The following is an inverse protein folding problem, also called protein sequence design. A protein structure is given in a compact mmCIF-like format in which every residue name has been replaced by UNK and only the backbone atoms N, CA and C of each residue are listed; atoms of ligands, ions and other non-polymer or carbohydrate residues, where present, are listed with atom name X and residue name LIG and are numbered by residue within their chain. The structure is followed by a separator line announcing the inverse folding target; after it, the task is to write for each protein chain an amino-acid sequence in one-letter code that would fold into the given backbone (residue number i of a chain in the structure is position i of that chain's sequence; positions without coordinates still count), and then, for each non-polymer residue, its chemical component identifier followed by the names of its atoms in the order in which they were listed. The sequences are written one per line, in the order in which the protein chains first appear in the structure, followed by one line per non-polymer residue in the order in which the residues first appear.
data_IF_397532399538
#
_entry.id   IF_397532399538
#
_cell.length_a   1.000
_cell.length_b   1.000
_cell.length_c   1.000
_cell.angle_alpha   90.00
_cell.angle_beta   90.00
_cell.angle_gamma   90.00
#
_symmetry.space_group_name_H-M   'P 1'
#
loop_
_entity.id
_entity.type
_entity.pdbx_description
1 polymer ?
#
# COMPACT_ATOMS: atom_id res chain seq x y z
N UNK A 1 12.73 39.90 -13.10
CA UNK A 1 12.82 39.32 -11.95
C UNK A 1 12.03 38.20 -12.25
N UNK A 2 12.26 37.04 -12.20
CA UNK A 2 11.37 35.49 -12.74
C UNK A 2 10.86 35.37 -11.26
N UNK A 3 9.73 35.23 -10.92
CA UNK A 3 8.95 34.40 -9.47
C UNK A 3 9.77 32.92 -9.74
N UNK A 4 9.91 32.02 -9.05
CA UNK A 4 9.98 31.04 -9.26
C UNK A 4 8.87 30.25 -8.35
N UNK A 5 8.10 29.75 -9.16
CA UNK A 5 6.88 28.85 -8.62
C UNK A 5 7.78 27.76 -8.48
N UNK A 6 8.32 27.06 -6.87
CA UNK A 6 8.48 26.03 -6.82
C UNK A 6 7.38 25.15 -6.26
N UNK A 7 6.48 24.18 -7.38
CA UNK A 7 6.02 23.34 -7.62
C UNK A 7 6.49 22.31 -6.42
N UNK A 8 6.15 22.50 -5.24
CA UNK A 8 6.23 21.49 -4.52
C UNK A 8 5.76 20.22 -4.41
N UNK A 9 6.68 19.33 -5.49
CA UNK A 9 6.69 18.43 -5.70
C UNK A 9 6.00 17.11 -3.97
N UNK A 10 5.17 17.02 -3.70
CA UNK A 10 4.54 16.07 -2.53
C UNK A 10 5.39 15.23 -2.25
N UNK A 11 6.42 15.11 -1.51
CA UNK A 11 7.25 13.89 -0.84
C UNK A 11 6.49 13.02 -0.35
N UNK A 12 6.18 11.81 -1.05
CA UNK A 12 5.19 11.30 -0.99
C UNK A 12 5.83 10.11 0.62
N UNK A 13 5.85 10.48 1.85
CA UNK A 13 6.65 9.65 2.69
C UNK A 13 5.35 8.76 3.44
N UNK A 14 5.57 7.28 3.63
CA UNK A 14 4.80 6.66 4.19
C UNK A 14 5.29 7.05 5.67
N UNK A 15 4.32 6.54 6.28
CA UNK A 15 3.64 7.05 7.70
C UNK A 15 3.57 5.62 7.68
N UNK A 16 4.94 5.45 8.82
CA UNK A 16 4.58 3.78 9.68
C UNK A 16 3.62 3.66 10.42
N UNK A 17 3.59 4.38 11.17
CA UNK A 17 2.55 4.48 12.40
C UNK A 17 1.06 4.86 12.18
N UNK A 18 0.78 5.22 11.13
CA UNK A 18 -0.67 5.65 10.50
C UNK A 18 -1.44 4.47 10.13
N UNK A 19 -3.06 4.49 9.97
CA UNK A 19 -3.50 3.70 9.33
C UNK A 19 -3.38 3.89 7.79
N UNK A 20 -2.89 2.59 7.21
CA UNK A 20 -2.78 2.84 5.79
C UNK A 20 -4.38 3.18 5.01
N UNK A 21 -4.50 4.14 4.01
CA UNK A 21 -5.70 4.68 3.66
C UNK A 21 -5.93 3.69 2.19
N UNK A 22 -7.11 2.96 1.83
CA UNK A 22 -7.68 2.37 0.59
C UNK A 22 -8.07 3.59 0.08
N UNK A 23 -7.99 4.02 -1.13
CA UNK A 23 -9.18 4.36 -1.81
C UNK A 23 -10.25 4.19 -2.00
N UNK A 24 -11.31 5.07 -1.66
CA UNK A 24 -12.51 5.10 -2.16
C UNK A 24 -12.85 3.76 -3.29
N UNK A 25 -12.63 4.31 -4.63
CA UNK A 25 -12.64 3.76 -5.24
C UNK A 25 -12.52 2.40 -6.02
N UNK A 26 -11.57 1.90 -4.61
CA UNK A 26 -10.92 0.48 -5.12
C UNK A 26 -12.09 -0.27 -4.36
N UNK A 27 -12.41 -1.91 -5.32
CA UNK A 27 -12.22 -2.95 -4.69
C UNK A 27 -11.36 -3.89 -4.76
N UNK A 28 -11.44 -4.86 -3.92
CA UNK A 28 -10.32 -5.74 -3.99
C UNK A 28 -11.03 -7.54 -3.20
N UNK A 29 -10.69 -8.39 -3.67
CA UNK A 29 -10.83 -9.64 -3.55
C UNK A 29 -9.41 -11.00 -3.74
N UNK A 30 -9.48 -11.67 -2.63
CA UNK A 30 -9.03 -12.91 -2.68
C UNK A 30 -9.39 -13.80 -3.59
N UNK A 31 -8.55 -14.34 -4.25
CA UNK A 31 -9.22 -15.50 -5.35
C UNK A 31 -7.95 -16.51 -5.01
N UNK A 32 -8.21 -17.72 -4.37
CA UNK A 32 -6.65 -18.48 -4.60
C UNK A 32 -5.77 -18.04 -3.51
N UNK A 33 -4.77 -18.31 -3.73
CA UNK A 33 -3.84 -17.45 -3.36
C UNK A 33 -2.79 -16.42 -3.79
N UNK A 34 -4.02 -16.09 -4.65
CA UNK A 34 -3.43 -14.14 -5.18
C UNK A 34 -4.81 -13.28 -4.49
N UNK A 35 -4.68 -12.46 -4.93
CA UNK A 35 -5.55 -10.83 -4.60
C UNK A 35 -5.84 -10.24 -6.18
N UNK A 36 -6.95 -10.15 -6.57
CA UNK A 36 -7.87 -8.89 -7.99
C UNK A 36 -8.03 -7.84 -7.02
N UNK A 37 -7.47 -6.62 -7.70
CA UNK A 37 -7.79 -5.44 -7.54
C UNK A 37 -8.42 -4.64 -8.27
N UNK A 38 -9.82 -3.70 -8.01
CA UNK A 38 -10.25 -3.28 -8.90
C UNK A 38 -9.98 -1.79 -9.06
N UNK A 39 -9.58 -1.30 -9.64
CA UNK A 39 -9.94 0.51 -9.84
C UNK A 39 -10.85 0.57 -10.79
N UNK A 40 -12.22 1.07 -9.93
CA UNK A 40 -13.32 1.53 -10.36
C UNK A 40 -13.29 2.88 -11.08
N UNK A 41 -12.13 3.52 -10.65
CA UNK A 41 -12.66 4.64 -11.74
C UNK A 41 -11.52 5.04 -12.99
N UNK A 42 -11.16 3.98 -12.82
CA UNK A 42 -10.43 3.95 -14.04
C UNK A 42 -10.31 2.61 -14.91
N UNK A 43 -11.38 1.82 -14.57
CA UNK A 43 -11.75 -0.03 -15.09
C UNK A 43 -10.74 -0.37 -15.22
N UNK A 44 -9.75 0.17 -14.28
CA UNK A 44 -8.57 -1.06 -14.19
C UNK A 44 -8.43 -2.39 -13.67
N UNK A 45 -7.57 -3.74 -13.66
CA UNK A 45 -7.70 -4.59 -12.93
C UNK A 45 -6.15 -4.91 -12.66
N UNK A 46 -5.54 -4.81 -11.40
CA UNK A 46 -4.36 -4.98 -10.93
C UNK A 46 -4.71 -6.36 -10.28
N UNK A 47 -3.36 -7.56 -10.17
CA UNK A 47 -3.31 -8.90 -9.63
C UNK A 47 -2.22 -8.67 -8.70
N UNK A 48 -2.64 -8.66 -7.31
CA UNK A 48 -1.42 -8.83 -6.17
C UNK A 48 -1.20 -10.32 -5.96
N UNK A 49 -0.40 -10.78 -5.57
CA UNK A 49 0.45 -12.14 -4.59
C UNK A 49 0.02 -12.36 -3.54
N UNK A 50 -0.37 -13.05 -2.72
CA UNK A 50 -0.62 -13.46 -1.45
C UNK A 50 -0.50 -12.60 -0.40
N UNK A 51 1.00 -12.21 -0.63
CA UNK A 51 1.21 -11.00 0.53
C UNK A 51 0.75 -9.69 0.21
N UNK A 52 0.31 -9.46 -0.69
CA UNK A 52 -0.10 -8.22 -1.55
C UNK A 52 -1.85 -8.47 -1.33
N UNK A 53 -2.20 -9.02 -0.97
CA UNK A 53 -3.51 -9.21 -1.13
C UNK A 53 -3.79 -8.95 0.83
N UNK A 54 -2.81 -10.40 1.39
CA UNK A 54 -2.58 -9.51 2.82
C UNK A 54 -2.35 -8.49 3.52
N UNK A 55 -1.68 -7.48 2.78
CA UNK A 55 -1.53 -6.08 3.50
C UNK A 55 -2.85 -5.37 3.02
N UNK A 56 -3.47 -5.90 1.68
CA UNK A 56 -4.89 -4.80 1.52
C UNK A 56 -5.85 -5.29 2.39
N UNK A 57 -6.07 -6.75 2.62
CA UNK A 57 -7.01 -7.02 4.47
C UNK A 57 -6.48 -6.09 5.52
N UNK A 58 -5.35 -6.04 5.89
CA UNK A 58 -4.97 -5.29 6.94
C UNK A 58 -4.87 -4.23 7.37
N UNK A 59 -4.55 -3.64 5.62
CA UNK A 59 -5.34 -2.22 5.59
C UNK A 59 -6.37 -1.96 5.78
N UNK A 60 -7.53 -2.10 5.22
CA UNK A 60 -9.07 -2.29 5.14
C UNK A 60 -9.47 -2.51 6.93
N UNK A 61 -8.45 -3.60 7.61
CA UNK A 61 -8.84 -3.39 8.72
C UNK A 61 -8.14 -2.41 9.99
N UNK A 62 -7.99 -1.37 9.05
CA UNK A 62 -7.28 -0.23 9.77
C UNK A 62 -5.81 -0.24 10.48
N UNK A 63 -5.21 -1.10 9.94
CA UNK A 63 -3.49 -1.42 9.96
C UNK A 63 -2.46 -0.30 9.76
N UNK A 64 -1.41 -0.28 10.79
CA UNK A 64 -0.71 0.95 10.06
C UNK A 64 0.58 0.13 9.40
N UNK A 65 1.69 0.90 8.79
CA UNK A 65 2.45 -0.34 8.13
C UNK A 65 3.64 -1.04 9.32
N UNK A 66 4.06 -0.35 10.21
CA UNK A 66 4.34 -1.15 11.45
C UNK A 66 3.76 -2.51 11.72
N UNK A 67 2.22 -2.21 11.71
CA UNK A 67 1.16 -3.12 12.80
C UNK A 67 1.15 -4.54 11.44
N UNK A 68 1.23 -3.87 9.99
CA UNK A 68 1.17 -4.80 9.16
C UNK A 68 2.76 -5.69 9.10
N UNK A 69 3.94 -5.50 9.41
CA UNK A 69 5.25 -5.66 9.31
C UNK A 69 5.18 -6.67 10.20
N UNK A 70 4.82 -6.50 11.63
CA UNK A 70 4.80 -7.61 12.88
C UNK A 70 4.22 -8.61 12.43
N UNK A 71 3.15 -8.61 11.88
CA UNK A 71 1.79 -9.87 11.67
C UNK A 71 2.51 -10.65 10.52
N UNK A 72 2.57 -10.16 9.40
CA UNK A 72 3.73 -10.23 8.38
C UNK A 72 5.01 -11.19 8.29
N UNK A 73 5.85 -10.98 9.54
CA UNK A 73 7.24 -11.64 10.18
C UNK A 73 6.39 -12.66 11.33
N UNK A 74 5.32 -12.97 12.01
CA UNK A 74 4.64 -13.83 12.59
C UNK A 74 3.96 -14.88 11.59
N UNK A 75 3.50 -14.30 10.85
CA UNK A 75 2.47 -15.21 9.57
C UNK A 75 3.59 -16.02 8.97
N UNK A 76 4.72 -15.40 8.34
CA UNK A 76 5.59 -15.63 7.16
C UNK A 76 6.85 -16.48 7.82
N UNK A 77 7.06 -16.66 8.89
CA UNK A 77 9.10 -16.93 9.84
C UNK A 77 9.77 -16.21 8.68
N UNK A 78 9.48 -14.42 8.48
CA UNK A 78 10.86 -14.15 7.64
C UNK A 78 11.70 -13.01 8.46
N UNK A 79 12.51 -13.00 8.14
CA UNK A 79 13.29 -11.28 8.95
C UNK A 79 13.27 -10.18 8.80
N UNK A 80 12.72 -9.88 9.57
CA UNK A 80 12.68 -8.16 9.55
C UNK A 80 13.27 -7.06 8.74
N UNK A 81 14.50 -7.98 8.58
CA UNK A 81 15.50 -6.62 7.51
C UNK A 81 14.80 -6.56 6.04
N UNK A 82 15.00 -7.57 5.48
CA UNK A 82 14.28 -7.77 4.24
C UNK A 82 13.05 -7.34 4.08
N UNK A 83 12.28 -8.08 4.82
CA UNK A 83 10.79 -7.60 5.22
C UNK A 83 10.05 -6.02 4.85
N UNK A 84 11.16 -5.27 6.05
CA UNK A 84 10.60 -3.69 5.98
C UNK A 84 10.89 -3.17 4.59
N UNK A 85 12.41 -3.67 3.73
CA UNK A 85 12.56 -2.87 2.76
C UNK A 85 11.71 -3.41 1.73
N UNK A 86 10.85 -4.66 1.41
CA UNK A 86 9.64 -5.16 0.83
C UNK A 86 8.65 -5.11 0.33
N UNK A 87 7.84 -4.14 2.20
CA UNK A 87 6.87 -3.45 2.75
C UNK A 87 7.15 -2.40 2.22
N UNK A 88 8.32 -1.52 1.85
CA UNK A 88 7.92 -0.04 1.82
C UNK A 88 8.30 0.00 0.11
N UNK A 89 8.89 -0.98 -0.69
CA UNK A 89 8.94 -0.95 -2.16
C UNK A 89 7.19 -1.18 -2.62
N UNK A 90 6.37 -2.08 -1.73
CA UNK A 90 5.08 -2.28 -2.54
C UNK A 90 4.07 -1.07 -2.10
N UNK A 91 4.37 -0.52 -0.65
CA UNK A 91 3.41 0.55 -0.05
C UNK A 91 3.85 1.62 -1.42
N UNK A 92 4.51 1.85 -1.83
CA UNK A 92 5.26 2.96 -2.61
C UNK A 92 4.40 2.74 -4.39
N UNK A 93 4.74 1.18 -4.51
CA UNK A 93 4.48 0.73 -5.79
C UNK A 93 2.59 0.43 -5.81
N UNK A 94 2.05 0.28 -4.44
CA UNK A 94 0.68 0.59 -4.27
C UNK A 94 0.15 1.72 -4.29
N UNK A 95 0.84 2.92 -4.11
CA UNK A 95 0.47 4.50 -3.90
C UNK A 95 0.59 4.74 -5.24
N UNK A 96 1.33 4.76 -5.80
CA UNK A 96 2.09 4.83 -7.60
C UNK A 96 0.72 4.77 -8.58
N UNK A 97 0.23 2.93 -7.59
CA UNK A 97 -0.98 2.97 -9.08
C UNK A 97 -2.14 3.25 -8.86
N UNK A 98 -2.32 4.04 -7.51
CA UNK A 98 -3.72 4.87 -7.21
C UNK A 98 -4.10 3.71 -6.28
N UNK A 99 -3.67 2.95 -5.88
CA UNK A 99 -4.62 1.78 -4.50
C UNK A 99 -4.61 2.42 -3.22
N UNK A 100 -3.57 3.19 -3.05
CA UNK A 100 -3.21 3.64 -1.50
C UNK A 100 -3.56 5.15 -1.47
N UNK A 101 -4.10 5.83 -0.79
CA UNK A 101 -3.95 7.81 -0.63
C UNK A 101 -2.83 7.93 -0.53
N UNK A 102 -2.43 9.19 -0.81
CA UNK A 102 -1.12 9.67 -0.39
C UNK A 102 -1.55 10.16 1.19
N UNK A 103 -0.92 10.50 2.07
CA UNK A 103 -0.88 10.31 3.37
C UNK A 103 -1.87 12.04 3.22
N UNK A 104 -3.17 12.51 4.02
CA UNK A 104 -3.63 13.80 4.04
C UNK A 104 -2.81 14.73 4.60
#
# INVERSE_FOLDING_TARGET
MGRWTFSGRRSNVIRWDEPLQIKDDIRFSRVEEEGVVLRQGEGEVLVVNEVGIRILELAQEGASPNRILAILEEEYDVEAGPLRKDVARFLEELTQAGVLGHGL
#
